data_IF_010879898362
#
_entry.id   IF_010879898362
#
_cell.length_a   1.000
_cell.length_b   1.000
_cell.length_c   1.000
_cell.angle_alpha   90.00
_cell.angle_beta   90.00
_cell.angle_gamma   90.00
#
_symmetry.space_group_name_H-M   'P 1'
#
loop_
_entity.id
_entity.type
_entity.pdbx_description
1 polymer ?
#
# COMPACT_ATOMS: atom_id res chain seq x y z
N UNK A 1 -19.84 23.90 17.41
CA UNK A 1 -18.70 23.35 18.39
C UNK A 1 -17.08 23.70 17.67
N UNK A 2 -16.39 24.68 17.89
CA UNK A 2 -15.12 24.45 16.53
C UNK A 2 -14.58 22.89 16.48
N UNK A 3 -14.46 22.51 15.39
CA UNK A 3 -13.48 21.22 15.08
C UNK A 3 -12.40 20.82 16.05
N UNK A 4 -12.13 19.75 16.85
CA UNK A 4 -10.95 19.59 17.43
C UNK A 4 -10.23 19.10 16.43
N UNK A 5 -9.35 19.73 15.65
CA UNK A 5 -8.42 19.66 14.99
C UNK A 5 -7.01 18.64 15.71
N UNK A 6 -6.49 18.88 17.11
CA UNK A 6 -5.92 18.17 17.57
C UNK A 6 -6.14 16.60 17.66
N UNK A 7 -7.25 16.64 18.02
CA UNK A 7 -7.91 15.15 18.04
C UNK A 7 -8.15 14.18 16.51
N UNK A 8 -8.64 15.48 15.54
CA UNK A 8 -8.66 14.57 14.07
C UNK A 8 -7.08 14.25 13.69
N UNK A 9 -5.99 15.19 14.06
CA UNK A 9 -4.59 14.63 14.04
C UNK A 9 -4.56 13.38 14.48
N UNK A 10 -4.46 13.18 16.03
CA UNK A 10 -4.28 12.17 16.78
C UNK A 10 -5.10 11.00 15.97
N UNK A 11 -6.26 10.89 15.44
CA UNK A 11 -6.82 9.95 15.10
C UNK A 11 -6.55 9.50 13.64
N UNK A 12 -6.07 10.51 12.90
CA UNK A 12 -5.43 10.11 11.01
C UNK A 12 -4.29 9.86 12.16
N UNK A 13 -3.10 9.44 12.61
CA UNK A 13 -2.01 9.01 12.73
C UNK A 13 -2.23 7.80 13.41
N UNK A 14 -3.03 6.99 14.12
CA UNK A 14 -3.25 6.08 14.95
C UNK A 14 -4.19 4.98 13.41
N UNK A 15 -4.59 6.04 12.74
CA UNK A 15 -5.17 5.41 11.38
C UNK A 15 -4.25 5.01 10.37
N UNK A 16 -3.07 5.69 10.65
CA UNK A 16 -2.51 5.14 9.26
C UNK A 16 -1.46 4.42 10.03
N UNK A 17 -1.16 4.39 11.37
CA UNK A 17 -0.11 3.47 12.09
C UNK A 17 -0.80 1.72 12.17
N UNK A 18 -1.79 1.78 12.09
CA UNK A 18 -2.84 0.72 11.75
C UNK A 18 -2.52 0.38 10.40
N UNK A 19 -2.73 0.68 9.46
CA UNK A 19 -2.79 0.45 8.12
C UNK A 19 -1.23 -0.03 7.65
N UNK A 20 -0.13 0.72 8.31
CA UNK A 20 1.37 0.04 8.16
C UNK A 20 1.22 -1.09 9.13
N UNK A 21 1.07 -1.29 10.22
CA UNK A 21 1.26 -3.01 10.76
C UNK A 21 0.51 -3.50 9.91
N UNK A 22 -0.69 -3.32 9.18
CA UNK A 22 -1.73 -4.08 8.54
C UNK A 22 -1.08 -5.17 6.85
N UNK A 23 0.14 -4.06 6.53
CA UNK A 23 0.77 -4.42 4.97
C UNK A 23 2.43 -5.06 6.19
N UNK A 24 2.77 -5.47 7.15
CA UNK A 24 3.51 -6.17 7.75
C UNK A 24 4.96 -5.27 8.15
N UNK A 25 4.66 -3.49 8.28
CA UNK A 25 5.39 -2.97 7.98
C UNK A 25 5.84 -2.92 9.53
N UNK A 26 7.29 -2.86 10.19
CA UNK A 26 7.23 -2.49 11.31
C UNK A 26 7.85 -0.57 11.62
N UNK A 27 7.00 -0.07 11.75
CA UNK A 27 6.75 1.03 12.58
C UNK A 27 6.07 1.74 13.57
N UNK A 28 6.88 2.74 13.98
CA UNK A 28 6.42 3.75 15.64
C UNK A 28 6.03 4.70 15.34
N UNK A 29 5.69 5.70 16.16
CA UNK A 29 4.66 6.87 16.28
C UNK A 29 6.20 7.87 17.57
N UNK A 30 6.10 8.86 17.33
CA UNK A 30 7.02 9.54 18.17
C UNK A 30 6.14 10.70 18.73
N UNK A 31 5.99 10.10 20.03
CA UNK A 31 5.66 11.30 21.13
C UNK A 31 6.55 12.01 21.65
N UNK A 32 6.46 13.46 20.78
CA UNK A 32 7.75 14.17 21.47
C UNK A 32 7.68 15.54 21.35
N UNK A 33 6.57 16.16 20.90
CA UNK A 33 6.27 17.62 21.06
C UNK A 33 4.63 17.93 20.24
N UNK A 34 3.95 18.85 21.40
CA UNK A 34 2.57 19.44 21.06
C UNK A 34 2.42 19.63 19.27
N UNK A 35 3.38 19.58 18.60
CA UNK A 35 3.34 20.13 17.49
C UNK A 35 3.79 19.44 15.81
N UNK A 36 3.74 18.32 15.86
CA UNK A 36 3.58 17.10 15.17
C UNK A 36 4.21 15.89 15.87
N UNK A 37 3.29 14.90 15.52
CA UNK A 37 3.96 13.70 16.01
C UNK A 37 4.36 12.81 14.21
N UNK A 38 5.69 12.23 14.37
CA UNK A 38 6.11 11.82 13.11
C UNK A 38 5.98 10.21 13.23
N UNK A 39 5.45 9.52 11.72
CA UNK A 39 5.20 8.22 12.05
C UNK A 39 7.24 7.81 11.27
N UNK A 40 7.78 6.87 12.21
CA UNK A 40 8.64 6.44 11.13
C UNK A 40 8.61 4.78 11.15
N UNK A 41 8.91 4.65 9.82
CA UNK A 41 9.19 3.03 9.69
C UNK A 41 10.28 2.34 9.01
N UNK A 42 10.96 1.38 9.76
CA UNK A 42 11.94 0.79 9.39
C UNK A 42 12.15 -0.71 8.47
N UNK A 43 12.04 -0.59 7.47
CA UNK A 43 11.81 -1.53 5.94
C UNK A 43 13.11 -2.72 6.97
N UNK A 44 12.90 -3.63 5.93
CA UNK A 44 13.55 -4.90 6.24
C UNK A 44 14.82 -5.23 5.62
N UNK A 45 15.62 -3.98 4.70
CA UNK A 45 16.76 -3.83 4.67
C UNK A 45 17.32 -3.16 5.32
N UNK A 46 16.78 -2.27 6.67
CA UNK A 46 16.99 -1.56 7.78
C UNK A 46 16.86 -0.30 6.91
N UNK A 47 16.65 0.35 6.00
CA UNK A 47 16.41 1.89 5.49
C UNK A 47 15.16 2.11 6.54
N UNK A 48 15.32 3.63 6.50
CA UNK A 48 14.56 4.16 7.64
C UNK A 48 13.50 4.74 6.63
N UNK A 49 11.99 5.16 6.77
CA UNK A 49 10.92 6.15 6.14
C UNK A 49 10.18 6.84 7.38
N UNK A 50 10.53 8.31 7.38
CA UNK A 50 9.45 9.40 7.90
C UNK A 50 8.53 9.53 7.56
N UNK A 51 7.15 9.62 8.18
CA UNK A 51 6.13 10.09 7.47
C UNK A 51 5.31 10.98 8.34
N UNK A 52 4.70 12.42 7.64
CA UNK A 52 3.93 13.56 8.44
C UNK A 52 2.27 13.12 7.78
N UNK A 53 1.69 12.92 8.72
CA UNK A 53 0.32 12.89 8.32
C UNK A 53 -0.81 14.29 8.54
N UNK A 54 -0.91 14.83 7.47
CA UNK A 54 -1.48 15.97 8.02
C UNK A 54 -3.33 15.29 7.16
N UNK A 55 -4.69 16.37 8.25
CA UNK A 55 -5.63 15.57 8.26
C UNK A 55 -6.56 16.53 8.05
N UNK A 56 -7.67 16.46 7.60
CA UNK A 56 -8.54 17.59 7.46
C UNK A 56 -9.89 16.90 7.41
N UNK A 57 -11.06 17.04 8.50
CA UNK A 57 -12.43 16.84 8.32
C UNK A 57 -13.28 17.19 7.19
N UNK A 58 -13.34 18.35 6.71
CA UNK A 58 -14.08 18.85 5.54
C UNK A 58 -13.33 18.26 4.00
N UNK A 59 -13.83 18.71 2.91
CA UNK A 59 -13.47 18.48 1.52
C UNK A 59 -11.92 19.25 0.66
N UNK A 60 -11.38 19.90 1.76
CA UNK A 60 -10.44 20.71 1.65
C UNK A 60 -9.03 20.93 1.10
N UNK A 61 -9.00 22.29 1.40
CA UNK A 61 -6.86 21.93 0.56
C UNK A 61 -6.47 21.50 2.30
N UNK A 62 -5.42 21.19 2.47
CA UNK A 62 -4.29 21.01 3.87
C UNK A 62 -3.23 21.96 3.11
N UNK A 63 -2.75 22.88 4.51
CA UNK A 63 -1.69 23.53 4.86
C UNK A 63 -0.44 22.88 4.60
N UNK A 64 0.45 23.21 3.82
CA UNK A 64 1.78 22.61 3.57
C UNK A 64 2.90 23.66 4.15
N UNK A 65 2.96 24.68 4.02
CA UNK A 65 4.03 25.97 4.52
C UNK A 65 5.26 25.19 4.87
N UNK A 66 5.27 23.95 5.87
CA UNK A 66 7.00 23.66 6.42
C UNK A 66 7.31 22.36 5.80
N UNK A 67 6.80 22.03 4.82
CA UNK A 67 7.08 20.66 4.23
C UNK A 67 8.64 21.13 3.50
N UNK A 68 9.76 20.26 3.89
CA UNK A 68 11.15 20.29 3.24
C UNK A 68 10.72 18.99 2.86
N UNK A 69 11.84 19.39 1.64
CA UNK A 69 11.71 18.00 0.85
C UNK A 69 12.65 16.95 0.94
N UNK A 70 13.11 16.04 1.37
CA UNK A 70 13.76 15.10 1.87
C UNK A 70 13.45 13.76 1.40
N UNK A 71 14.80 12.94 0.82
CA UNK A 71 14.47 11.28 0.35
C UNK A 71 14.54 10.72 1.52
N UNK A 72 13.22 9.65 1.45
CA UNK A 72 12.46 8.90 2.51
C UNK A 72 11.40 9.52 3.32
N UNK A 73 11.12 10.56 2.86
CA UNK A 73 10.02 11.07 3.82
C UNK A 73 8.92 11.51 2.76
N UNK A 74 7.69 10.82 3.51
CA UNK A 74 6.53 10.90 2.86
C UNK A 74 5.52 11.91 3.92
N UNK A 75 4.75 12.59 2.96
CA UNK A 75 3.39 13.24 3.42
C UNK A 75 1.98 12.04 3.37
N UNK A 76 1.13 12.19 4.30
CA UNK A 76 -0.10 11.04 4.42
C UNK A 76 -1.41 12.05 4.64
N UNK A 77 -1.96 12.31 3.56
CA UNK A 77 -2.82 13.01 3.44
C UNK A 77 -4.28 12.37 4.15
N UNK A 78 -4.93 12.71 5.18
CA UNK A 78 -6.04 12.26 5.39
C UNK A 78 -7.23 12.66 5.25
N UNK A 79 -8.75 12.78 4.32
CA UNK A 79 -9.62 13.54 4.34
C UNK A 79 -11.24 12.89 4.42
N UNK A 80 -11.73 13.00 5.55
CA UNK A 80 -12.73 12.49 5.92
C UNK A 80 -13.74 13.01 5.11
N UNK A 81 -13.83 13.85 4.47
CA UNK A 81 -15.12 14.31 3.73
C UNK A 81 -16.55 14.66 3.76
N UNK A 82 -16.33 15.58 5.33
CA UNK A 82 -17.62 15.69 6.33
C UNK A 82 -18.24 14.05 7.23
N UNK A 83 -17.26 13.09 7.13
CA UNK A 83 -17.82 11.90 8.13
C UNK A 83 -16.80 11.68 8.95
N UNK A 84 -16.29 12.86 9.71
CA UNK A 84 -15.36 12.07 10.63
C UNK A 84 -16.21 11.45 11.96
N UNK A 85 -17.35 11.86 12.31
CA UNK A 85 -18.18 11.38 13.29
C UNK A 85 -18.75 10.11 13.12
N UNK A 86 -18.66 9.83 12.03
CA UNK A 86 -19.41 8.35 11.46
C UNK A 86 -18.26 7.47 11.58
N UNK A 87 -18.03 6.37 12.18
CA UNK A 87 -16.61 5.62 12.63
C UNK A 87 -16.99 4.70 11.54
N UNK A 88 -18.00 4.24 10.42
CA UNK A 88 -17.76 3.66 10.19
C UNK A 88 -17.62 3.65 8.36
N UNK A 89 -17.25 4.93 8.62
CA UNK A 89 -16.44 6.22 7.23
C UNK A 89 -15.54 5.60 7.04
N UNK A 90 -14.65 5.51 6.07
CA UNK A 90 -13.57 5.39 5.93
C UNK A 90 -12.84 6.54 4.95
N UNK A 91 -12.00 7.62 5.41
CA UNK A 91 -11.73 8.88 4.77
C UNK A 91 -10.66 8.46 3.73
N UNK A 92 -10.49 9.30 3.06
CA UNK A 92 -9.76 9.03 1.63
C UNK A 92 -8.02 9.26 1.95
N UNK A 93 -7.46 8.25 1.50
CA UNK A 93 -5.98 8.30 1.81
C UNK A 93 -5.03 8.82 1.11
N UNK A 94 -3.76 9.83 0.82
CA UNK A 94 -3.12 9.86 -0.19
C UNK A 94 -1.51 9.94 -0.05
N UNK A 95 -0.42 9.36 -0.32
CA UNK A 95 0.90 9.05 0.34
C UNK A 95 1.27 9.62 -1.17
N UNK A 96 2.48 10.70 -0.23
CA UNK A 96 2.89 11.65 -1.50
C UNK A 96 4.28 11.36 -1.16
N UNK A 97 5.44 11.12 -1.66
CA UNK A 97 7.01 11.79 -1.06
C UNK A 97 7.02 13.01 -1.04
N UNK A 98 7.66 13.37 0.08
CA UNK A 98 7.81 14.88 0.36
C UNK A 98 8.45 16.04 -0.97
N UNK A 99 9.11 15.21 -1.78
CA UNK A 99 10.05 15.61 -2.53
C UNK A 99 9.14 15.69 -3.84
N UNK A 100 7.89 15.49 -4.13
CA UNK A 100 7.00 15.93 -4.72
C UNK A 100 5.77 17.27 -4.51
N UNK A 101 5.91 17.36 -3.34
CA UNK A 101 5.11 18.30 -2.95
C UNK A 101 5.69 19.85 -3.53
N UNK A 102 5.94 20.12 -4.44
CA UNK A 102 6.17 21.14 -5.49
C UNK A 102 5.10 21.81 -6.20
N UNK A 103 5.24 22.44 -7.15
CA UNK A 103 4.44 23.04 -8.09
C UNK A 103 4.54 22.12 -9.10
N UNK A 104 2.96 21.93 -10.04
CA UNK A 104 2.07 22.20 -9.83
C UNK A 104 1.13 21.50 -8.28
N UNK A 105 1.80 20.68 -7.89
CA UNK A 105 0.55 20.16 -6.54
C UNK A 105 0.64 21.13 -5.73
N UNK A 106 1.52 22.03 -5.55
CA UNK A 106 1.04 23.52 -4.62
C UNK A 106 0.69 24.77 -5.16
N UNK A 107 0.13 25.54 -4.24
CA UNK A 107 -0.88 26.47 -4.78
C UNK A 107 -0.51 27.37 -3.65
N UNK A 108 -0.42 28.95 -3.72
CA UNK A 108 -0.05 29.45 -2.80
C UNK A 108 -1.30 30.53 -2.55
N UNK A 109 -2.06 30.45 -1.68
CA UNK A 109 -3.28 31.32 -1.35
C UNK A 109 -2.85 32.71 0.05
N UNK A 110 -3.05 33.19 0.16
CA UNK A 110 -3.07 34.34 1.56
C UNK A 110 -1.77 34.04 1.73
N UNK A 111 -0.70 33.74 1.32
CA UNK A 111 1.05 33.24 2.17
C UNK A 111 1.01 32.02 2.38
N UNK A 112 -0.23 31.55 2.57
CA UNK A 112 -0.05 29.73 2.72
C UNK A 112 0.14 29.08 1.44
N UNK A 113 1.07 27.75 1.67
CA UNK A 113 1.42 26.88 0.64
C UNK A 113 0.21 26.01 0.94
N UNK A 114 -0.73 25.28 -0.29
CA UNK A 114 -1.69 24.43 0.52
C UNK A 114 -2.12 23.85 -0.96
N UNK A 115 -2.47 22.66 -0.88
CA UNK A 115 -3.04 21.36 -1.73
C UNK A 115 -4.00 21.13 -1.68
N UNK A 116 -4.85 21.48 -3.39
CA UNK A 116 -6.33 21.06 -3.14
C UNK A 116 -6.68 19.21 -3.31
N UNK A 117 -7.35 18.50 -2.49
CA UNK A 117 -7.52 17.38 -2.83
C UNK A 117 -7.66 16.42 -4.16
N UNK A 118 -8.08 17.09 -5.14
CA UNK A 118 -8.36 17.13 -6.75
C UNK A 118 -6.65 16.75 -7.17
N UNK A 119 -5.79 17.46 -6.99
CA UNK A 119 -4.62 17.37 -7.31
C UNK A 119 -3.80 16.43 -6.57
N UNK A 120 -4.23 15.59 -6.04
CA UNK A 120 -3.70 14.51 -5.12
C UNK A 120 -4.04 12.83 -5.44
N UNK A 121 -5.16 13.37 -7.06
CA UNK A 121 -5.76 12.15 -7.29
C UNK A 121 -4.77 10.75 -7.49
N UNK A 122 -3.50 10.60 -8.03
CA UNK A 122 -2.53 10.13 -8.64
C UNK A 122 -1.95 9.36 -7.92
N UNK A 123 -2.35 10.09 -6.27
CA UNK A 123 -1.30 9.52 -4.99
C UNK A 123 -2.41 8.69 -4.30
N UNK A 124 -3.63 8.73 -4.74
CA UNK A 124 -4.27 8.17 -3.86
C UNK A 124 -4.35 6.36 -3.62
N UNK A 125 -4.40 6.23 -2.25
CA UNK A 125 -4.06 4.93 -1.67
C UNK A 125 -2.83 3.88 -1.95
N UNK A 126 -1.81 5.03 -2.27
CA UNK A 126 -0.55 4.50 -2.76
C UNK A 126 0.31 3.63 -1.74
N UNK A 127 -0.29 2.76 -1.30
CA UNK A 127 0.74 2.35 -0.13
C UNK A 127 1.89 1.58 -0.79
N UNK A 128 2.29 1.49 -1.70
CA UNK A 128 3.09 0.66 -2.63
C UNK A 128 4.74 1.05 -2.68
N UNK A 129 3.94 2.74 -2.19
CA UNK A 129 5.41 3.93 -2.50
C UNK A 129 6.11 3.60 -1.02
N UNK A 130 5.21 2.55 0.06
CA UNK A 130 5.81 2.64 1.36
C UNK A 130 6.56 1.33 1.81
N UNK A 131 6.63 0.75 0.68
CA UNK A 131 6.92 -0.87 1.13
C UNK A 131 7.70 -1.02 -0.10
N UNK A 132 9.00 -1.72 -0.13
CA UNK A 132 9.69 -2.63 -1.13
C UNK A 132 8.87 -3.45 -1.92
N UNK A 133 7.59 -3.59 -1.90
CA UNK A 133 6.83 -4.12 -3.01
C UNK A 133 7.09 -2.99 -4.00
N UNK A 134 7.65 -3.26 -4.62
CA UNK A 134 7.71 -2.70 -6.00
C UNK A 134 6.04 -3.58 -6.92
N UNK A 135 5.98 -2.91 -7.97
CA UNK A 135 4.74 -3.81 -8.45
C UNK A 135 5.69 -4.53 -9.90
N UNK A 136 6.62 -5.30 -9.38
CA UNK A 136 7.97 -5.97 -9.70
C UNK A 136 7.84 -6.97 -8.46
N UNK A 137 6.72 -6.74 -7.53
CA UNK A 137 7.01 -8.15 -6.96
C UNK A 137 5.54 -9.23 -7.60
N UNK A 138 5.19 -9.11 -8.66
CA UNK A 138 5.00 -10.27 -9.55
C UNK A 138 6.28 -11.29 -8.60
N UNK A 139 6.36 -12.13 -8.47
CA UNK A 139 7.21 -13.12 -9.24
C UNK A 139 7.09 -13.44 -10.02
N UNK A 140 8.42 -12.79 -10.79
CA UNK A 140 9.66 -13.49 -12.14
C UNK A 140 9.54 -15.01 -11.69
N UNK A 141 8.49 -15.98 -11.38
CA UNK A 141 8.32 -16.53 -12.00
C UNK A 141 8.73 -17.19 -13.59
N UNK A 142 9.82 -17.30 -13.81
CA UNK A 142 10.09 -17.53 -15.36
C UNK A 142 8.51 -18.34 -16.14
N UNK A 143 8.24 -18.20 -16.97
CA UNK A 143 7.21 -19.33 -17.87
C UNK A 143 7.34 -20.78 -17.07
N UNK A 144 8.81 -21.43 -17.51
CA UNK A 144 9.23 -22.33 -16.77
C UNK A 144 8.89 -22.84 -15.05
N UNK A 145 9.43 -21.62 -14.60
CA UNK A 145 9.06 -21.74 -13.17
C UNK A 145 7.63 -21.80 -12.65
N UNK A 146 6.90 -21.22 -13.40
CA UNK A 146 5.65 -21.27 -12.90
C UNK A 146 5.04 -22.99 -13.64
N UNK A 147 5.39 -23.12 -14.75
CA UNK A 147 4.89 -24.55 -15.15
C UNK A 147 5.40 -25.71 -14.19
N UNK A 148 6.88 -25.57 -13.47
CA UNK A 148 6.97 -26.42 -12.64
C UNK A 148 6.55 -26.49 -10.84
N UNK A 149 6.03 -25.28 -10.69
CA UNK A 149 5.20 -25.26 -9.83
C UNK A 149 3.85 -25.54 -9.82
N UNK A 150 3.02 -24.80 -10.83
CA UNK A 150 1.94 -25.77 -11.31
C UNK A 150 1.67 -27.22 -11.58
N UNK A 151 2.73 -27.65 -11.90
CA UNK A 151 2.84 -29.45 -12.39
C UNK A 151 3.12 -29.90 -11.56
N UNK A 152 4.29 -29.59 -9.90
CA UNK A 152 4.21 -30.03 -9.00
C UNK A 152 3.34 -30.19 -7.67
N UNK A 153 2.30 -29.74 -7.99
CA UNK A 153 1.11 -29.47 -7.05
C UNK A 153 -0.03 -30.56 -7.39
N UNK A 154 0.50 -30.61 -9.11
CA UNK A 154 -0.58 -32.14 -9.36
C UNK A 154 0.52 -33.68 -8.85
N UNK A 155 1.66 -33.39 -8.62
CA UNK A 155 2.59 -34.36 -8.43
C UNK A 155 1.98 -34.91 -7.28
N UNK A 156 1.92 -33.57 -6.10
CA UNK A 156 1.22 -33.71 -4.84
C UNK A 156 -0.10 -34.38 -4.53
N UNK A 157 -1.15 -34.22 -5.75
CA UNK A 157 -2.46 -34.49 -5.34
C UNK A 157 -2.18 -36.30 -6.02
N UNK A 158 -1.43 -36.46 -7.04
CA UNK A 158 -1.40 -38.03 -7.06
C UNK A 158 -0.16 -39.11 -6.19
N UNK A 159 0.13 -38.27 -5.36
CA UNK A 159 0.69 -39.00 -4.11
C UNK A 159 -0.26 -39.10 -3.06
N UNK A 160 -1.54 -38.06 -3.23
CA UNK A 160 -2.58 -38.24 -2.15
C UNK A 160 -3.50 -39.21 -2.91
N UNK A 161 -3.58 -40.14 -3.58
CA UNK A 161 -4.37 -41.11 -4.50
C UNK A 161 -5.39 -39.86 -5.72
N UNK A 162 -5.08 -39.10 -5.84
CA UNK A 162 -6.25 -38.81 -6.49
C UNK A 162 -6.16 -39.00 -7.86
N UNK A 163 -7.38 -38.93 -8.49
CA UNK A 163 -7.64 -39.77 -9.68
C UNK A 163 -7.42 -38.35 -10.87
N UNK A 164 -7.56 -38.62 -12.26
CA UNK A 164 -7.23 -37.26 -13.17
C UNK A 164 -8.71 -36.34 -13.15
N UNK A 165 -9.96 -37.06 -12.93
CA UNK A 165 -11.22 -35.77 -13.06
C UNK A 165 -11.09 -35.09 -11.40
N UNK A 166 -10.38 -35.93 -10.20
CA UNK A 166 -10.64 -35.64 -9.14
C UNK A 166 -9.57 -34.23 -8.89
N UNK A 167 -7.92 -34.36 -9.71
CA UNK A 167 -7.01 -33.27 -9.96
C UNK A 167 -7.85 -31.78 -10.62
N UNK A 168 -8.50 -32.46 -11.65
CA UNK A 168 -9.18 -31.06 -12.80
C UNK A 168 -9.74 -30.27 -11.67
N UNK A 169 -10.63 -30.75 -10.78
CA UNK A 169 -11.64 -30.35 -10.58
C UNK A 169 -10.75 -29.79 -9.04
N UNK A 170 -10.00 -30.43 -8.84
CA UNK A 170 -9.38 -29.33 -7.51
C UNK A 170 -8.64 -28.49 -7.66
N UNK A 171 -8.04 -28.10 -9.00
CA UNK A 171 -7.36 -27.25 -9.13
C UNK A 171 -8.15 -26.70 -10.33
N UNK A 172 -9.31 -26.54 -10.31
CA UNK A 172 -10.52 -26.10 -11.74
C UNK A 172 -9.39 -25.64 -13.08
N UNK A 173 -9.07 -26.79 -13.10
CA UNK A 173 -8.69 -27.03 -14.74
C UNK A 173 -9.31 -28.17 -15.20
N UNK A 174 -8.90 -28.13 -17.16
CA UNK A 174 -9.98 -29.13 -17.73
C UNK A 174 -8.76 -30.13 -18.07
N UNK A 175 -9.14 -31.55 -18.87
CA UNK A 175 -8.34 -32.59 -18.58
C UNK A 175 -7.36 -32.42 -20.01
N UNK A 176 -7.55 -31.38 -20.62
CA UNK A 176 -6.28 -30.47 -21.67
C UNK A 176 -5.78 -29.64 -21.55
N UNK A 177 -5.68 -28.73 -20.37
CA UNK A 177 -5.12 -27.78 -19.62
C UNK A 177 -3.99 -28.68 -19.08
N UNK A 178 -4.57 -29.69 -18.44
CA UNK A 178 -3.87 -30.64 -17.43
C UNK A 178 -2.53 -31.81 -18.39
N UNK A 179 -3.02 -31.76 -19.60
CA UNK A 179 -2.18 -32.64 -20.54
C UNK A 179 -1.45 -31.69 -21.53
N UNK A 180 -1.70 -30.72 -21.20
CA UNK A 180 -0.66 -29.51 -21.80
C UNK A 180 0.41 -29.54 -20.94
N UNK A 181 -0.43 -28.80 -19.28
CA UNK A 181 0.91 -28.49 -18.45
C UNK A 181 1.70 -29.85 -18.25
N UNK A 182 1.29 -31.24 -17.99
CA UNK A 182 1.84 -32.85 -18.28
C UNK A 182 3.17 -32.20 -19.38
N UNK A 183 3.00 -32.17 -20.38
CA UNK A 183 3.64 -32.02 -21.71
C UNK A 183 4.71 -30.83 -21.52
N UNK A 184 4.64 -29.33 -21.13
CA UNK A 184 5.75 -28.76 -21.02
C UNK A 184 6.58 -28.89 -19.76
N UNK A 185 5.83 -29.29 -18.62
CA UNK A 185 6.39 -29.83 -17.59
C UNK A 185 7.77 -30.69 -17.91
N UNK A 186 7.89 -31.73 -18.65
CA UNK A 186 8.26 -32.96 -19.23
C UNK A 186 9.50 -32.25 -20.16
N UNK A 187 9.11 -31.24 -20.94
CA UNK A 187 9.77 -30.68 -21.59
C UNK A 187 10.94 -30.33 -21.28
N UNK A 188 10.64 -29.11 -20.31
CA UNK A 188 11.48 -28.44 -19.12
C UNK A 188 12.41 -29.17 -18.10
N UNK A 189 11.68 -30.25 -17.83
CA UNK A 189 12.35 -31.47 -16.90
C UNK A 189 13.43 -32.30 -17.56
N UNK A 190 13.11 -32.61 -19.00
CA UNK A 190 13.51 -33.65 -19.22
C UNK A 190 13.38 -35.24 -19.13
N UNK A 191 11.71 -35.36 -18.69
CA UNK A 191 11.39 -36.38 -18.39
C UNK A 191 10.74 -36.64 -19.66
#
# INVERSE_FOLDING_TARGET
>A
MRANTFNTGIASEYLILSKLYRLDLEAYISQGNKKSVDIRVIKENGETLSIDVKSVRGYSSLVVNNVVPKENHFLVFVIYNNKFEDLDSHPDIFIVPSQKICEPLVSTFKKEKRIMKGKLAEYKDKWNLLTDITDEMEFDETSEQKIIADFNAVLQLRELNYNRERICKHLSIDENELTDLEIEYNKITGN
#
